data_IF_057203476085
#
_entry.id   IF_057203476085
#
_cell.length_a   1.000
_cell.length_b   1.000
_cell.length_c   1.000
_cell.angle_alpha   90.00
_cell.angle_beta   90.00
_cell.angle_gamma   90.00
#
_symmetry.space_group_name_H-M   'P 1'
#
loop_
_entity.id
_entity.type
_entity.pdbx_description
1 polymer ?
#
# COMPACT_ATOMS: atom_id res chain seq x y z
N UNK A 1 9.42 3.48 -5.92
CA UNK A 1 8.07 4.16 -5.70
C UNK A 1 7.07 3.36 -6.73
N UNK A 2 7.41 3.16 -7.99
CA UNK A 2 7.22 2.81 -9.39
C UNK A 2 6.84 1.66 -8.59
N UNK A 3 7.22 0.48 -8.14
CA UNK A 3 6.87 -1.25 -7.50
C UNK A 3 5.08 -0.73 -6.75
N UNK A 4 5.07 0.40 -6.06
CA UNK A 4 3.76 0.84 -5.35
C UNK A 4 3.22 1.06 -6.72
N UNK A 5 3.06 1.92 -7.23
CA UNK A 5 2.22 2.43 -8.40
C UNK A 5 1.72 1.23 -9.01
N UNK A 6 2.17 0.37 -9.34
CA UNK A 6 1.65 -0.80 -9.80
C UNK A 6 0.74 -1.77 -8.87
N UNK A 7 0.40 -1.72 -7.78
CA UNK A 7 0.04 -2.24 -6.82
C UNK A 7 -1.57 -1.58 -6.48
N UNK A 8 -1.16 0.02 -6.38
CA UNK A 8 -2.35 0.93 -5.38
C UNK A 8 -2.44 2.01 -5.90
N UNK A 9 -2.59 1.86 -7.63
CA UNK A 9 -3.04 2.47 -8.57
C UNK A 9 -2.45 4.53 -7.74
N UNK A 10 -1.60 4.29 -7.89
CA UNK A 10 -0.51 5.41 -7.03
C UNK A 10 0.02 5.98 -8.15
N UNK A 11 0.82 7.27 -8.15
CA UNK A 11 1.97 7.91 -8.63
C UNK A 11 2.34 8.86 -7.87
N UNK A 12 3.91 8.68 -7.90
CA UNK A 12 4.80 9.63 -6.89
C UNK A 12 4.29 9.13 -5.39
N UNK A 13 5.77 10.09 -4.37
CA UNK A 13 5.39 9.46 -2.87
C UNK A 13 4.08 10.01 -2.17
N UNK A 14 4.13 11.16 -2.52
CA UNK A 14 2.67 12.05 -1.73
C UNK A 14 2.10 12.75 -3.30
N UNK A 15 2.37 12.98 -4.33
CA UNK A 15 1.70 13.43 -5.50
C UNK A 15 2.43 12.97 -6.61
N UNK A 16 2.04 12.79 -8.07
CA UNK A 16 2.28 12.65 -9.32
C UNK A 16 3.42 13.65 -9.22
N UNK A 17 3.55 15.23 -9.10
CA UNK A 17 4.69 15.89 -9.56
C UNK A 17 5.92 15.84 -8.62
N UNK A 18 5.92 14.52 -8.19
CA UNK A 18 7.35 14.38 -7.43
C UNK A 18 8.02 13.83 -8.39
N UNK A 19 7.95 13.05 -9.32
CA UNK A 19 8.80 12.62 -10.80
C UNK A 19 9.32 13.59 -11.44
N UNK A 20 8.81 15.29 -11.49
CA UNK A 20 9.49 16.44 -12.03
C UNK A 20 10.19 16.63 -10.70
N UNK A 21 10.63 16.71 -9.90
CA UNK A 21 11.68 16.88 -8.69
C UNK A 21 12.33 15.72 -8.45
N UNK A 22 12.56 14.19 -8.97
CA UNK A 22 13.25 13.65 -8.60
C UNK A 22 14.27 13.03 -9.28
N UNK A 23 15.32 12.61 -9.11
CA UNK A 23 16.43 12.08 -9.96
C UNK A 23 16.16 11.38 -11.51
N UNK A 24 15.02 10.57 -11.02
CA UNK A 24 14.68 9.97 -12.62
C UNK A 24 14.59 10.50 -13.58
N UNK A 25 13.73 11.99 -13.50
CA UNK A 25 14.03 13.01 -14.87
C UNK A 25 15.10 13.16 -15.32
N UNK A 26 16.35 13.05 -14.69
CA UNK A 26 18.00 13.34 -15.42
C UNK A 26 17.82 12.23 -16.00
N UNK A 27 17.61 12.58 -17.91
CA UNK A 27 17.83 11.91 -18.89
C UNK A 27 16.95 11.31 -19.55
N UNK A 28 15.50 11.91 -19.28
CA UNK A 28 14.60 11.82 -20.01
C UNK A 28 14.65 13.99 -21.17
N UNK A 29 13.83 13.92 -21.83
CA UNK A 29 13.53 14.88 -22.87
C UNK A 29 12.40 15.40 -22.25
N UNK A 30 11.73 15.16 -21.70
CA UNK A 30 9.89 15.79 -21.49
C UNK A 30 10.79 16.13 -20.13
N UNK A 31 10.08 17.10 -19.32
CA UNK A 31 10.64 16.97 -17.73
C UNK A 31 9.09 17.06 -16.91
N UNK A 32 7.77 16.58 -17.97
CA UNK A 32 6.64 16.07 -17.50
C UNK A 32 6.62 14.79 -17.76
N UNK A 33 7.46 13.67 -18.58
CA UNK A 33 7.41 12.36 -18.58
C UNK A 33 7.05 11.93 -16.97
N UNK A 34 6.08 10.80 -16.99
CA UNK A 34 5.78 10.18 -16.09
C UNK A 34 6.29 8.52 -16.18
N UNK A 35 6.50 7.72 -15.23
CA UNK A 35 6.97 6.13 -15.51
C UNK A 35 5.45 5.55 -16.17
N UNK A 36 5.74 4.38 -17.00
CA UNK A 36 4.08 4.00 -17.24
C UNK A 36 3.19 3.40 -15.91
N UNK A 37 3.90 3.14 -15.00
CA UNK A 37 3.06 2.30 -13.92
C UNK A 37 2.52 3.66 -13.60
N UNK A 38 2.14 5.04 -13.51
CA UNK A 38 1.10 6.00 -13.55
C UNK A 38 0.46 6.27 -14.22
N UNK A 39 0.56 5.73 -14.97
CA UNK A 39 -0.55 5.48 -16.31
C UNK A 39 -2.09 4.87 -15.85
N UNK A 40 -2.71 5.64 -15.85
CA UNK A 40 -4.25 4.89 -16.39
C UNK A 40 -4.60 4.00 -17.21
N UNK A 41 -5.09 2.35 -16.86
CA UNK A 41 -5.13 1.29 -18.13
C UNK A 41 -5.69 1.75 -19.03
N UNK A 42 -7.06 3.22 -19.25
CA UNK A 42 -7.66 3.91 -20.28
C UNK A 42 -6.83 4.98 -20.99
N UNK A 43 -5.03 5.12 -20.52
CA UNK A 43 -4.79 5.99 -21.39
C UNK A 43 -3.89 5.64 -22.52
N UNK A 44 -3.71 6.10 -23.67
CA UNK A 44 -1.98 5.78 -24.19
C UNK A 44 -1.10 6.42 -23.56
N UNK A 45 0.02 5.63 -23.42
CA UNK A 45 1.32 5.62 -23.18
C UNK A 45 1.75 7.17 -23.41
N UNK A 46 0.95 7.75 -25.02
CA UNK A 46 2.03 8.95 -25.38
C UNK A 46 1.39 10.02 -24.42
N UNK A 47 -0.54 10.02 -24.30
CA UNK A 47 -1.09 10.92 -23.38
C UNK A 47 -1.06 10.47 -21.89
N UNK A 48 -0.46 9.51 -21.41
CA UNK A 48 0.06 9.53 -19.96
C UNK A 48 1.65 10.89 -19.60
N UNK A 49 1.49 11.84 -19.13
CA UNK A 49 2.47 12.54 -18.46
C UNK A 49 1.55 13.56 -18.04
N UNK A 50 2.51 14.39 -17.08
CA UNK A 50 1.93 15.75 -16.06
C UNK A 50 1.17 16.66 -16.60
N UNK A 51 1.22 16.59 -18.05
CA UNK A 51 0.20 18.08 -18.35
C UNK A 51 -1.09 17.39 -18.51
N UNK A 52 -1.79 15.74 -18.81
CA UNK A 52 -3.24 15.19 -18.75
C UNK A 52 -3.25 14.58 -17.73
N UNK A 53 -3.67 15.09 -16.37
CA UNK A 53 -4.14 14.69 -15.09
C UNK A 53 -5.11 13.91 -15.12
N UNK A 54 -6.03 13.90 -15.85
CA UNK A 54 -6.76 12.65 -16.12
C UNK A 54 -6.67 11.13 -16.67
N UNK A 55 -5.47 11.24 -17.55
CA UNK A 55 -4.75 10.03 -17.62
C UNK A 55 -4.14 8.80 -16.42
N UNK A 56 -3.68 9.94 -15.81
CA UNK A 56 -2.95 9.70 -14.40
C UNK A 56 -3.25 9.50 -12.68
N UNK A 57 -2.94 8.88 -12.53
CA UNK A 57 -3.12 8.69 -10.95
C UNK A 57 -2.83 9.81 -10.20
N UNK A 58 -3.50 10.34 -9.87
CA UNK A 58 -3.40 12.04 -9.34
C UNK A 58 -2.60 11.47 -7.42
N UNK A 59 -3.07 10.34 -7.13
CA UNK A 59 -2.66 10.02 -5.58
C UNK A 59 -1.44 9.72 -4.99
N UNK A 60 -0.74 10.00 -3.99
CA UNK A 60 0.80 10.07 -3.96
C UNK A 60 0.12 8.36 -2.86
N UNK A 61 1.52 7.31 -3.64
CA UNK A 61 1.47 6.06 -2.73
C UNK A 61 1.40 6.35 -0.91
N UNK A 62 2.19 6.88 -0.58
CA UNK A 62 2.02 7.17 0.66
C UNK A 62 0.65 7.00 1.22
N UNK A 63 0.11 8.43 1.20
CA UNK A 63 -1.39 8.15 1.50
C UNK A 63 -2.23 7.00 1.43
N UNK A 64 -2.28 6.69 0.04
CA UNK A 64 -3.08 5.03 -0.20
C UNK A 64 -2.59 4.15 0.38
N UNK A 65 -1.05 3.89 0.34
CA UNK A 65 -0.52 2.90 1.46
C UNK A 65 -1.26 2.77 2.92
N UNK A 66 -1.52 3.99 3.27
CA UNK A 66 -1.95 4.35 4.68
C UNK A 66 -3.36 3.66 4.99
N UNK A 67 -4.19 4.74 3.95
CA UNK A 67 -5.60 4.44 4.04
C UNK A 67 -5.76 2.38 3.96
N UNK A 68 -5.02 1.91 2.74
CA UNK A 68 -4.75 0.16 2.84
C UNK A 68 -4.36 -0.14 4.48
N UNK A 69 -3.37 0.01 4.89
CA UNK A 69 -3.06 -0.37 6.07
C UNK A 69 -3.61 -0.47 7.55
N UNK A 70 -4.26 1.35 7.33
CA UNK A 70 -5.46 1.22 8.70
C UNK A 70 -6.20 -0.09 8.45
N UNK A 71 -6.47 -0.24 7.72
CA UNK A 71 -8.18 -0.89 7.82
C UNK A 71 -7.52 -2.51 7.93
N UNK A 72 -6.55 -3.19 7.53
CA UNK A 72 -6.23 -4.32 7.63
C UNK A 72 -5.26 -4.34 9.23
N UNK A 73 -5.13 -3.36 10.31
CA UNK A 73 -4.12 -3.64 10.87
C UNK A 73 -5.12 -3.86 12.11
N UNK A 74 -6.21 -2.53 11.85
CA UNK A 74 -7.77 -2.99 12.83
C UNK A 74 -8.01 -4.81 12.77
N UNK A 75 -7.86 -5.42 12.05
CA UNK A 75 -8.31 -6.73 11.71
C UNK A 75 -7.48 -7.91 12.22
N UNK A 76 -6.17 -7.62 12.06
CA UNK A 76 -4.68 -8.29 12.52
C UNK A 76 -5.17 -8.39 13.74
N UNK A 77 -4.93 -6.97 14.58
CA UNK A 77 -5.28 -6.82 15.86
C UNK A 77 -6.07 -7.64 16.62
N UNK A 78 -7.44 -7.40 15.89
CA UNK A 78 -8.67 -8.69 16.61
C UNK A 78 -7.93 -10.02 16.52
N UNK A 79 -7.60 -10.03 15.57
CA UNK A 79 -6.71 -11.69 15.28
C UNK A 79 -5.86 -12.24 16.10
N UNK A 80 -5.56 -11.44 16.69
CA UNK A 80 -4.21 -11.41 17.67
C UNK A 80 -4.53 -12.03 18.95
N UNK A 81 -6.07 -10.72 19.44
CA UNK A 81 -5.87 -10.89 20.96
C UNK A 81 -6.83 -12.00 20.44
N UNK A 82 -7.98 -12.84 19.82
CA UNK A 82 -8.74 -14.00 20.03
C UNK A 82 -8.03 -15.19 19.90
N UNK A 83 -6.35 -15.00 19.26
CA UNK A 83 -5.74 -16.06 19.60
C UNK A 83 -4.82 -16.23 21.04
N UNK A 84 -4.62 -14.88 21.49
CA UNK A 84 -3.83 -14.96 22.96
C UNK A 84 -4.79 -15.63 23.77
N UNK A 85 -6.49 -14.69 23.66
CA UNK A 85 -6.99 -15.48 24.27
C UNK A 85 -7.31 -17.07 24.75
N UNK A 86 -7.72 -17.33 23.42
CA UNK A 86 -7.68 -19.20 23.04
C UNK A 86 -6.44 -19.60 23.54
N UNK A 87 -5.26 -19.28 23.62
CA UNK A 87 -4.31 -19.88 23.44
C UNK A 87 -4.32 -19.71 25.51
N UNK A 88 -4.53 -18.86 26.18
CA UNK A 88 -4.69 -18.68 27.61
C UNK A 88 -5.77 -19.69 28.42
N UNK A 89 -6.85 -19.83 27.74
CA UNK A 89 -7.80 -20.65 28.28
C UNK A 89 -8.02 -22.20 28.10
N UNK A 90 -6.84 -22.53 26.82
CA UNK A 90 -6.69 -24.05 26.47
C UNK A 90 -5.52 -24.11 27.53
N UNK A 91 -4.44 -23.18 27.60
CA UNK A 91 -3.73 -23.88 28.54
C UNK A 91 -3.81 -23.81 30.04
N UNK A 92 -4.90 -23.03 31.13
CA UNK A 92 -5.42 -22.88 32.12
C UNK A 92 -5.89 -24.25 31.49
N UNK A 93 -7.03 -24.61 31.24
CA UNK A 93 -7.93 -25.89 30.97
C UNK A 93 -7.00 -27.28 30.92
N UNK A 94 -6.20 -27.46 30.10
CA UNK A 94 -5.36 -28.37 30.34
C UNK A 94 -4.41 -28.88 31.72
N UNK A 95 -3.79 -27.49 32.18
CA UNK A 95 -3.37 -27.72 33.66
C UNK A 95 -4.29 -28.41 34.39
N UNK A 96 -5.81 -27.68 34.59
CA UNK A 96 -6.45 -28.20 35.34
C UNK A 96 -7.01 -29.50 35.16
N UNK A 97 -7.06 -29.68 34.18
CA UNK A 97 -7.42 -31.21 33.93
C UNK A 97 -6.66 -32.16 34.07
N UNK A 98 -4.93 -32.01 33.77
CA UNK A 98 -3.75 -33.08 34.79
C UNK A 98 -4.34 -33.02 36.18
N UNK A 99 -4.29 -31.49 36.68
CA UNK A 99 -4.17 -31.59 38.30
C UNK A 99 -5.84 -32.66 38.80
N UNK A 100 -6.69 -32.65 38.13
CA UNK A 100 -7.91 -33.24 38.73
C UNK A 100 -7.51 -35.05 38.12
N UNK A 101 -6.78 -35.04 37.19
CA UNK A 101 -6.09 -36.54 36.65
C UNK A 101 -5.37 -37.06 37.92
N UNK A 102 -4.16 -36.52 38.46
CA UNK A 102 -3.60 -36.53 39.39
C UNK A 102 -4.46 -36.74 41.00
#
# INVERSE_FOLDING_TARGET
>A
MVIFSLQYQCCGAYKYTDWKRSGWIKGRSDPNDLPAACCKSTASMVDCNANNPDKIYKEGCFETLRESYEMHFLIMGIVAIFVAFFQFVCFHLTNYFMFKLE
#
